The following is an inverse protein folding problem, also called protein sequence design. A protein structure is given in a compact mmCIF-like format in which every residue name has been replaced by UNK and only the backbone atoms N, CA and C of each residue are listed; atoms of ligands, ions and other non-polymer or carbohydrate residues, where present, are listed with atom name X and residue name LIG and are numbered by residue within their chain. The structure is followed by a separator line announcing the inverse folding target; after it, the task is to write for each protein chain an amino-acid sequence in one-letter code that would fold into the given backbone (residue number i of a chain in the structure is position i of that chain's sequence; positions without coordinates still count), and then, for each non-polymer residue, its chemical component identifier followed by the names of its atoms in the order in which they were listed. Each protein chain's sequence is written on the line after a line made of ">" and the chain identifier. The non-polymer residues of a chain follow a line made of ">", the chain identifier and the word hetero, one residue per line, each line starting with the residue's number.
data_IF_923478307872
#
_entry.id   IF_923478307872
#
_cell.length_a   1.000
_cell.length_b   1.000
_cell.length_c   1.000
_cell.angle_alpha   90.00
_cell.angle_beta   90.00
_cell.angle_gamma   90.00
#
_symmetry.space_group_name_H-M   'P 1'
#
loop_
_entity.id
_entity.type
_entity.pdbx_description
1 polymer ?
#
# COMPACT_ATOMS: atom_id res chain seq x y z
N UNK A 1 -19.56 23.99 -86.75
CA UNK A 1 -19.67 25.27 -86.36
C UNK A 1 -19.27 25.63 -85.35
N UNK A 2 -17.77 26.22 -85.20
CA UNK A 2 -17.42 27.39 -83.77
C UNK A 2 -17.73 28.33 -84.08
N UNK A 3 -17.59 29.69 -83.32
CA UNK A 3 -16.98 29.34 -82.14
C UNK A 3 -18.03 30.41 -80.89
N UNK A 4 -17.69 31.57 -79.82
CA UNK A 4 -17.65 31.24 -78.77
C UNK A 4 -18.48 31.30 -77.44
N UNK A 5 -18.37 31.67 -76.33
CA UNK A 5 -17.62 32.47 -75.33
C UNK A 5 -17.07 32.09 -73.95
N UNK A 6 -16.77 32.56 -73.57
CA UNK A 6 -16.14 32.67 -72.07
C UNK A 6 -16.86 33.58 -71.01
N UNK A 7 -16.90 33.85 -69.59
CA UNK A 7 -17.69 34.32 -68.58
C UNK A 7 -17.72 33.91 -67.51
N UNK A 8 -16.54 33.70 -66.29
CA UNK A 8 -16.96 33.41 -65.17
C UNK A 8 -16.84 34.79 -64.46
N UNK A 9 -17.88 35.03 -63.61
CA UNK A 9 -17.70 36.38 -62.15
C UNK A 9 -18.42 35.80 -60.95
N UNK A 10 -17.92 36.11 -60.15
CA UNK A 10 -17.87 35.42 -58.90
C UNK A 10 -19.20 36.63 -57.96
N UNK A 11 -20.22 36.13 -56.99
CA UNK A 11 -20.49 36.59 -56.37
C UNK A 11 -21.25 35.67 -54.92
N UNK A 12 -20.84 35.13 -54.06
CA UNK A 12 -21.09 35.86 -52.78
C UNK A 12 -21.95 36.20 -52.09
N UNK A 13 -22.86 34.85 -51.66
CA UNK A 13 -23.88 35.14 -50.25
C UNK A 13 -24.19 33.54 -49.64
N UNK A 14 -24.03 33.38 -49.26
CA UNK A 14 -23.80 33.83 -47.38
C UNK A 14 -25.11 33.29 -46.66
N UNK A 15 -25.12 32.46 -46.15
CA UNK A 15 -26.13 31.71 -45.32
C UNK A 15 -25.14 30.21 -44.27
N UNK A 16 -24.52 30.68 -43.10
CA UNK A 16 -23.74 29.97 -42.04
C UNK A 16 -24.79 29.28 -41.19
N UNK A 17 -24.82 27.91 -41.52
CA UNK A 17 -25.14 26.86 -40.47
C UNK A 17 -23.99 27.24 -39.06
N UNK A 18 -24.31 27.82 -38.31
CA UNK A 18 -23.75 27.90 -36.71
C UNK A 18 -24.35 26.22 -36.08
N UNK A 19 -23.33 25.61 -35.87
CA UNK A 19 -23.56 23.96 -35.14
C UNK A 19 -23.71 24.60 -33.92
N UNK A 20 -24.68 24.98 -33.28
CA UNK A 20 -24.92 25.46 -31.55
C UNK A 20 -24.37 23.89 -31.27
N UNK A 21 -22.75 23.30 -30.65
CA UNK A 21 -22.26 22.60 -29.48
C UNK A 21 -22.49 22.97 -28.56
N UNK A 22 -23.43 22.22 -28.23
CA UNK A 22 -24.36 22.69 -26.29
C UNK A 22 -22.79 21.20 -25.92
N UNK A 23 -22.07 22.07 -25.10
CA UNK A 23 -21.27 21.75 -23.94
C UNK A 23 -22.17 21.38 -22.88
N UNK A 24 -22.31 19.92 -22.84
CA UNK A 24 -22.62 19.96 -20.75
C UNK A 24 -21.40 20.15 -20.10
N UNK A 25 -21.70 21.22 -19.22
CA UNK A 25 -21.19 21.74 -18.36
C UNK A 25 -21.24 20.73 -17.11
N UNK A 26 -19.85 19.66 -17.07
CA UNK A 26 -19.29 18.70 -16.31
C UNK A 26 -19.04 19.54 -15.01
N UNK A 27 -20.17 19.63 -13.83
CA UNK A 27 -20.27 19.71 -12.15
C UNK A 27 -18.74 19.32 -11.93
N UNK A 28 -17.92 19.79 -10.82
CA UNK A 28 -16.98 19.19 -10.15
C UNK A 28 -17.74 18.82 -8.96
N UNK A 29 -17.89 17.07 -8.99
CA UNK A 29 -18.52 16.71 -8.05
C UNK A 29 -17.20 16.27 -7.17
N UNK A 30 -16.76 17.26 -5.61
CA UNK A 30 -16.03 17.55 -4.84
C UNK A 30 -16.95 16.45 -4.01
N UNK A 31 -15.91 15.32 -4.37
CA UNK A 31 -16.05 14.49 -3.24
C UNK A 31 -15.28 14.68 -2.01
N UNK A 32 -15.93 15.38 -1.15
CA UNK A 32 -15.29 15.52 0.41
C UNK A 32 -15.12 13.98 0.52
N UNK A 33 -13.61 13.47 1.15
CA UNK A 33 -13.10 12.42 1.48
C UNK A 33 -13.73 12.74 3.08
N UNK A 34 -14.15 10.89 3.19
CA UNK A 34 -14.89 11.10 4.74
C UNK A 34 -13.63 11.06 5.51
N UNK A 35 -14.14 12.16 6.28
CA UNK A 35 -13.79 12.81 7.75
C UNK A 35 -13.96 11.38 8.85
N UNK A 36 -12.95 9.99 7.86
CA UNK A 36 -13.20 9.05 9.89
C UNK A 36 -11.91 9.47 10.74
N UNK A 37 -12.27 10.36 11.58
CA UNK A 37 -11.75 10.38 12.71
C UNK A 37 -11.29 8.85 13.16
N UNK A 38 -9.78 8.48 13.72
CA UNK A 38 -9.57 7.29 14.29
C UNK A 38 -10.13 7.46 15.21
N UNK A 39 -11.25 6.29 15.07
CA UNK A 39 -11.93 5.81 16.24
C UNK A 39 -10.61 4.48 16.21
N UNK A 40 -10.46 4.01 17.59
CA UNK A 40 -9.77 3.52 18.11
C UNK A 40 -10.48 1.99 17.49
N UNK A 41 -9.40 1.30 16.33
CA UNK A 41 -9.99 0.45 15.43
C UNK A 41 -10.12 -0.49 16.67
N UNK A 42 -11.37 -1.29 16.88
CA UNK A 42 -12.21 -2.80 17.51
C UNK A 42 -10.86 -3.57 17.73
N UNK A 43 -10.07 -3.61 18.93
CA UNK A 43 -9.62 -4.83 18.98
C UNK A 43 -10.39 -6.40 18.77
N UNK A 44 -10.12 -7.13 18.63
CA UNK A 44 -10.96 -8.68 18.13
C UNK A 44 -11.24 -9.14 20.13
N UNK A 45 -12.37 -8.98 20.13
CA UNK A 45 -12.59 -9.01 21.81
C UNK A 45 -12.10 -11.01 22.34
N UNK A 46 -11.15 -10.57 23.39
CA UNK A 46 -9.99 -11.42 23.73
C UNK A 46 -10.63 -12.91 24.42
N UNK A 47 -12.35 -12.58 24.84
CA UNK A 47 -12.77 -13.38 25.22
C UNK A 47 -12.89 -14.64 26.11
N UNK A 48 -11.93 -15.52 24.86
CA UNK A 48 -11.53 -16.73 24.21
C UNK A 48 -9.79 -16.86 24.07
N UNK A 49 -9.52 -15.52 23.98
CA UNK A 49 -8.08 -15.73 22.89
C UNK A 49 -6.83 -14.60 23.70
N UNK A 50 -5.69 -13.97 22.83
CA UNK A 50 -5.05 -13.66 23.35
C UNK A 50 -5.42 -12.19 22.56
N UNK A 51 -5.02 -11.22 23.36
CA UNK A 51 -5.64 -9.72 23.34
C UNK A 51 -4.58 -9.42 22.65
N UNK A 52 -4.23 -8.50 21.22
CA UNK A 52 -3.43 -7.74 21.53
C UNK A 52 -3.56 -6.30 20.95
N UNK A 53 -2.46 -5.12 20.91
CA UNK A 53 -2.87 -3.57 20.85
C UNK A 53 -3.50 -3.93 19.24
N UNK A 54 -4.65 -3.20 18.54
CA UNK A 54 -4.64 -3.04 17.22
C UNK A 54 -3.40 -2.51 16.50
N UNK A 55 -3.09 -2.74 15.42
CA UNK A 55 -1.97 -1.79 14.67
C UNK A 55 -2.19 -0.40 13.60
N UNK A 56 -1.98 0.60 14.06
CA UNK A 56 -2.37 1.75 13.25
C UNK A 56 -2.16 1.34 11.77
N UNK A 57 -2.88 1.71 10.84
CA UNK A 57 -2.41 1.92 9.30
C UNK A 57 -2.12 2.96 9.12
N UNK A 58 -2.12 4.62 9.69
CA UNK A 58 -2.05 5.65 9.82
C UNK A 58 -1.52 6.35 11.36
N UNK A 59 -1.18 7.64 11.61
CA UNK A 59 -1.04 8.12 12.25
C UNK A 59 -1.33 9.60 11.87
N UNK A 60 -1.97 10.32 13.23
CA UNK A 60 -3.41 11.46 12.97
C UNK A 60 -2.36 12.64 11.85
N UNK A 61 -2.95 13.09 11.11
CA UNK A 61 -2.88 13.33 9.90
C UNK A 61 -2.57 15.38 10.75
N UNK A 62 -3.49 15.78 11.88
CA UNK A 62 -3.76 16.66 12.17
C UNK A 62 -2.77 16.57 13.23
N UNK A 63 -1.78 15.89 14.00
CA UNK A 63 -1.29 16.03 15.12
C UNK A 63 0.30 17.37 14.25
N UNK A 64 0.47 18.03 15.73
CA UNK A 64 1.39 18.86 14.85
C UNK A 64 2.81 18.28 14.77
N UNK A 65 3.50 16.96 15.74
CA UNK A 65 4.02 16.59 15.60
C UNK A 65 4.16 15.28 14.46
N UNK A 66 5.13 14.38 14.24
CA UNK A 66 5.25 12.95 13.96
C UNK A 66 5.59 12.07 15.31
N UNK A 67 4.94 11.74 15.99
CA UNK A 67 5.58 10.71 17.10
C UNK A 67 5.28 9.04 16.55
N UNK A 68 6.31 8.18 16.75
CA UNK A 68 5.58 7.08 16.33
C UNK A 68 5.04 6.61 17.17
N UNK A 69 4.34 5.18 16.48
CA UNK A 69 4.25 3.78 17.21
C UNK A 69 5.31 2.84 18.07
N UNK A 70 5.03 3.15 19.17
CA UNK A 70 5.73 2.29 20.08
C UNK A 70 5.83 1.13 20.05
N UNK A 71 7.24 0.08 20.49
CA UNK A 71 7.00 -1.07 19.80
C UNK A 71 5.87 -1.74 21.05
N UNK A 72 5.19 -2.95 21.00
CA UNK A 72 4.55 -3.78 21.79
C UNK A 72 5.41 -4.53 22.85
N UNK A 73 4.99 -3.74 24.40
CA UNK A 73 5.28 -4.15 25.18
C UNK A 73 5.05 -6.27 25.39
N UNK A 74 3.45 -6.04 24.66
CA UNK A 74 2.61 -7.58 24.43
C UNK A 74 3.16 -8.15 24.00
N UNK A 75 3.98 -9.48 24.21
CA UNK A 75 4.66 -10.64 23.13
C UNK A 75 3.53 -11.95 23.61
N UNK A 76 3.01 -11.86 22.22
CA UNK A 76 2.33 -13.56 21.66
C UNK A 76 2.20 -14.77 22.26
N UNK A 77 2.02 -15.20 23.29
CA UNK A 77 2.23 -16.34 23.89
C UNK A 77 1.82 -17.49 23.31
N UNK A 78 0.65 -17.01 22.30
CA UNK A 78 0.12 -18.55 21.65
C UNK A 78 -0.18 -18.60 20.04
N UNK A 79 -0.38 -18.95 19.24
CA UNK A 79 -0.67 -18.82 17.98
C UNK A 79 -2.07 -18.70 17.69
N UNK A 80 -2.15 -17.37 17.11
CA UNK A 80 -3.39 -17.28 16.23
C UNK A 80 -4.36 -18.18 15.54
N UNK A 81 -5.22 -18.43 15.20
CA UNK A 81 -6.42 -19.07 14.78
C UNK A 81 -6.01 -19.04 13.75
N UNK A 82 -5.55 -18.24 12.70
CA UNK A 82 -5.15 -17.89 11.22
C UNK A 82 -4.27 -18.55 10.89
N UNK A 83 -3.44 -19.08 11.77
CA UNK A 83 -2.30 -19.31 11.44
C UNK A 83 -2.40 -21.15 12.08
N UNK A 84 -3.09 -21.54 12.84
CA UNK A 84 -3.43 -23.06 12.92
C UNK A 84 -4.76 -23.33 11.72
N UNK A 85 -5.22 -22.00 10.87
CA UNK A 85 -6.55 -22.53 10.14
C UNK A 85 -5.71 -22.70 9.13
N UNK A 86 -4.74 -22.35 8.80
CA UNK A 86 -3.57 -22.39 7.57
C UNK A 86 -2.62 -23.80 7.69
N UNK A 87 -2.30 -24.22 8.88
CA UNK A 87 -1.37 -25.24 8.80
C UNK A 87 -0.39 -24.98 8.52
N UNK A 88 0.14 -24.07 8.99
CA UNK A 88 1.73 -23.53 8.63
C UNK A 88 2.94 -24.29 8.95
N UNK A 89 2.77 -25.05 9.91
CA UNK A 89 3.35 -26.20 10.64
C UNK A 89 3.70 -27.38 9.22
N UNK A 90 2.52 -27.59 8.63
CA UNK A 90 2.57 -28.33 7.41
C UNK A 90 3.44 -27.61 5.96
N UNK A 91 2.63 -26.48 6.10
CA UNK A 91 3.05 -25.89 5.26
C UNK A 91 4.41 -25.55 4.83
N UNK A 92 5.71 -25.13 6.17
CA UNK A 92 7.03 -25.14 6.00
C UNK A 92 7.83 -26.30 5.55
N UNK A 93 7.15 -27.44 6.25
CA UNK A 93 7.44 -28.88 5.62
C UNK A 93 7.14 -29.45 4.12
N UNK A 94 7.08 -28.54 3.01
CA UNK A 94 7.10 -28.26 1.79
C UNK A 94 7.71 -27.20 0.94
N UNK A 95 7.81 -25.99 1.50
CA UNK A 95 8.62 -24.95 1.33
C UNK A 95 8.17 -23.47 2.65
N UNK A 96 9.48 -23.04 2.64
CA UNK A 96 9.25 -21.89 3.50
C UNK A 96 9.56 -20.76 2.57
N UNK A 97 9.54 -20.66 1.30
CA UNK A 97 9.97 -19.22 0.20
C UNK A 97 11.57 -19.14 0.26
N UNK A 98 12.30 -19.91 0.49
CA UNK A 98 13.74 -20.08 0.34
C UNK A 98 13.96 -19.78 -1.06
N UNK A 99 14.55 -18.64 -1.39
CA UNK A 99 15.12 -18.18 -2.72
C UNK A 99 14.05 -17.49 -3.56
N UNK A 100 12.33 -16.71 -2.56
CA UNK A 100 11.35 -15.76 -2.87
C UNK A 100 12.03 -14.47 -2.14
N UNK A 101 11.68 -13.31 -3.19
CA UNK A 101 11.95 -11.71 -2.84
C UNK A 101 10.52 -11.78 -3.08
N UNK A 102 9.72 -10.66 -1.76
CA UNK A 102 9.11 -9.86 -1.84
C UNK A 102 8.75 -8.73 -1.51
N UNK A 103 8.56 -8.03 -2.73
CA UNK A 103 7.87 -6.57 -2.96
C UNK A 103 6.79 -6.00 -1.72
N UNK A 104 7.63 -5.48 -0.45
CA UNK A 104 6.59 -5.05 0.47
C UNK A 104 6.18 -3.23 0.47
N UNK A 105 5.29 -3.15 -0.12
CA UNK A 105 4.66 -1.67 -0.42
C UNK A 105 4.25 -1.35 0.48
N UNK A 106 4.44 -0.21 1.70
CA UNK A 106 3.64 0.07 2.84
C UNK A 106 4.75 1.48 3.59
N UNK A 107 4.18 1.45 4.88
CA UNK A 107 4.70 2.46 5.56
C UNK A 107 5.99 2.88 5.77
N UNK A 108 6.60 1.54 5.27
CA UNK A 108 8.25 1.52 5.66
C UNK A 108 8.02 -0.21 6.01
N UNK A 109 10.08 -0.41 6.19
CA UNK A 109 9.86 -1.71 7.34
C UNK A 109 11.34 -1.27 7.88
N UNK A 110 11.32 -1.57 9.44
CA UNK A 110 12.55 -1.59 9.77
C UNK A 110 12.96 -3.05 10.14
N UNK A 111 14.05 -2.78 9.70
CA UNK A 111 15.00 -4.01 9.07
C UNK A 111 15.69 -4.89 10.60
N UNK A 112 15.83 -4.06 11.61
CA UNK A 112 16.43 -4.75 12.46
C UNK A 112 15.19 -4.83 13.73
N UNK A 113 14.02 -4.78 13.56
CA UNK A 113 12.84 -5.49 14.35
C UNK A 113 12.76 -6.61 14.69
N UNK A 114 12.70 -7.55 15.66
CA UNK A 114 12.93 -8.71 16.40
C UNK A 114 12.41 -9.76 15.40
N UNK A 115 13.84 -11.07 14.74
CA UNK A 115 13.09 -11.97 13.97
C UNK A 115 13.16 -11.43 12.50
N UNK A 116 13.00 -10.27 11.90
CA UNK A 116 13.67 -9.79 10.65
C UNK A 116 14.90 -9.63 10.08
N UNK A 117 16.09 -9.86 10.91
CA UNK A 117 17.49 -10.31 11.05
C UNK A 117 17.75 -10.75 9.73
N UNK A 118 18.41 -9.34 8.63
CA UNK A 118 19.22 -10.13 7.71
C UNK A 118 18.10 -10.39 6.51
N UNK A 119 16.46 -10.10 6.76
CA UNK A 119 15.55 -10.98 5.56
C UNK A 119 15.21 -9.51 4.73
N UNK A 120 15.39 -8.46 5.27
CA UNK A 120 14.95 -6.94 4.66
C UNK A 120 15.84 -6.29 4.14
N UNK A 121 15.75 -5.83 2.81
CA UNK A 121 16.43 -4.91 2.01
C UNK A 121 15.49 -3.45 2.43
N UNK A 122 16.22 -2.89 2.88
CA UNK A 122 15.13 -1.38 2.45
C UNK A 122 16.27 -0.20 2.45
N UNK A 123 16.09 0.58 1.79
CA UNK A 123 16.94 1.86 1.42
C UNK A 123 16.11 3.02 1.61
N UNK A 124 17.10 4.09 2.00
CA UNK A 124 16.91 5.25 2.45
C UNK A 124 15.51 5.01 3.50
N UNK A 125 14.13 6.13 3.15
CA UNK A 125 12.80 6.43 3.93
C UNK A 125 12.10 4.94 3.92
N UNK A 126 12.69 4.06 3.34
CA UNK A 126 11.89 2.63 3.41
C UNK A 126 12.34 1.84 4.39
N UNK A 127 13.31 2.29 5.45
CA UNK A 127 14.38 1.56 6.28
C UNK A 127 13.56 2.71 8.00
N UNK A 128 12.89 3.40 7.39
CA UNK A 128 12.27 4.36 8.52
C UNK A 128 10.68 3.36 9.03
N UNK A 129 9.95 3.03 10.01
CA UNK A 129 8.79 2.56 9.86
C UNK A 129 7.59 3.46 11.63
N UNK A 130 7.95 4.33 11.30
CA UNK A 130 7.48 5.87 12.24
C UNK A 130 5.89 5.09 12.48
N UNK A 131 5.49 4.20 11.70
CA UNK A 131 3.86 3.71 11.85
C UNK A 131 3.80 2.56 12.10
N UNK A 132 4.89 1.51 11.82
CA UNK A 132 4.62 0.00 12.41
C UNK A 132 4.24 -0.67 11.62
N UNK A 133 3.42 -0.63 10.20
CA UNK A 133 2.28 -1.66 9.66
C UNK A 133 3.06 -1.89 8.76
N UNK A 134 4.07 -1.62 8.18
CA UNK A 134 5.21 -2.29 7.22
C UNK A 134 5.74 -3.21 8.13
N UNK A 135 6.16 -2.98 8.96
CA UNK A 135 7.37 -3.98 9.80
C UNK A 135 6.95 -4.93 10.54
N UNK A 136 5.11 -4.77 10.85
CA UNK A 136 4.14 -5.88 11.20
C UNK A 136 3.98 -6.76 9.99
N UNK A 137 3.45 -6.38 9.33
CA UNK A 137 3.74 -6.99 7.68
C UNK A 137 4.74 -8.02 7.58
N UNK A 138 5.57 -7.26 7.88
CA UNK A 138 7.20 -8.23 7.45
C UNK A 138 7.67 -8.98 8.30
N UNK A 139 7.09 -9.28 9.30
CA UNK A 139 7.04 -10.17 10.61
C UNK A 139 5.70 -11.44 10.02
N UNK A 140 4.73 -11.05 9.30
CA UNK A 140 3.62 -11.90 9.22
C UNK A 140 4.05 -12.70 7.93
N UNK A 141 4.58 -12.00 7.19
CA UNK A 141 5.62 -12.28 5.81
C UNK A 141 6.29 -13.52 6.14
N UNK A 142 7.54 -13.08 6.35
CA UNK A 142 9.05 -13.90 6.51
C UNK A 142 9.85 -14.16 7.85
N UNK A 143 8.91 -13.14 8.67
CA UNK A 143 9.73 -13.29 10.37
C UNK A 143 10.03 -14.91 10.82
N UNK A 144 11.29 -15.03 11.51
CA UNK A 144 11.73 -16.20 12.12
C UNK A 144 11.07 -16.42 13.34
N UNK A 145 10.32 -15.83 13.68
CA UNK A 145 9.26 -16.25 14.92
C UNK A 145 10.61 -15.81 16.28
N UNK A 146 11.48 -15.64 15.80
CA UNK A 146 12.24 -15.43 16.94
C UNK A 146 12.67 -16.75 18.27
N UNK A 147 12.57 -17.15 19.55
CA UNK A 147 12.95 -17.67 20.38
C UNK A 147 11.47 -18.48 20.39
N UNK A 148 10.60 -18.11 19.08
CA UNK A 148 9.44 -19.32 19.36
C UNK A 148 8.81 -19.96 17.69
N UNK A 149 9.95 -21.02 17.50
CA UNK A 149 9.21 -21.13 16.11
C UNK A 149 7.74 -21.26 15.22
N UNK A 150 7.10 -21.11 16.02
CA UNK A 150 5.60 -21.75 15.76
C UNK A 150 5.21 -20.21 15.63
N UNK A 151 5.69 -18.85 15.96
CA UNK A 151 4.92 -17.76 15.32
C UNK A 151 6.23 -16.81 13.94
N UNK A 152 6.54 -17.72 13.54
CA UNK A 152 7.52 -17.49 12.10
C UNK A 152 6.35 -17.22 11.05
N UNK A 153 6.99 -16.31 9.95
CA UNK A 153 6.16 -15.87 9.26
C UNK A 153 5.45 -16.90 8.49
N UNK A 154 4.74 -16.47 7.00
CA UNK A 154 4.07 -17.82 6.11
C UNK A 154 4.94 -17.95 5.51
N UNK A 155 5.96 -17.50 4.78
CA UNK A 155 7.68 -17.37 3.98
C UNK A 155 8.54 -17.15 5.08
N UNK A 156 9.22 -18.45 5.95
CA UNK A 156 10.16 -17.39 6.84
C UNK A 156 10.96 -18.06 5.95
N UNK A 157 11.57 -18.23 4.95
CA UNK A 157 13.05 -18.74 3.85
C UNK A 157 12.84 -17.68 2.90
N UNK A 158 11.92 -16.36 2.97
CA UNK A 158 11.62 -15.29 2.04
C UNK A 158 12.36 -14.24 2.19
N UNK A 159 12.88 -13.40 1.48
CA UNK A 159 13.52 -11.75 1.72
C UNK A 159 12.35 -11.11 1.21
N UNK A 160 12.60 -9.98 1.93
CA UNK A 160 11.90 -8.63 1.48
C UNK A 160 12.36 -7.59 1.34
N UNK A 161 11.48 -7.19 -0.14
CA UNK A 161 12.24 -5.73 -0.70
C UNK A 161 11.53 -4.84 0.09
N UNK A 162 11.67 -3.95 1.03
CA UNK A 162 10.93 -3.13 1.46
C UNK A 162 10.43 -1.82 0.56
N UNK A 163 9.39 -1.30 0.55
CA UNK A 163 9.37 -0.10 -0.48
C UNK A 163 8.07 1.18 0.39
N UNK A 164 8.24 1.97 -0.10
CA UNK A 164 7.54 3.08 0.85
C UNK A 164 6.50 3.69 -0.24
N UNK A 165 5.11 3.33 -0.01
CA UNK A 165 4.07 3.55 -0.39
C UNK A 165 3.21 4.79 -0.20
N UNK A 166 3.47 5.28 1.19
CA UNK A 166 2.96 6.13 1.90
C UNK A 166 3.81 7.63 2.50
N UNK A 167 3.19 8.32 2.57
CA UNK A 167 4.06 9.13 3.76
C UNK A 167 4.56 8.80 4.95
N UNK A 168 4.93 9.32 5.91
CA UNK A 168 5.44 9.23 6.89
C UNK A 168 4.97 9.07 8.57
N UNK A 169 3.37 9.71 8.06
CA UNK A 169 2.57 8.89 8.75
C UNK A 169 1.06 8.05 8.14
N UNK A 170 1.96 7.16 7.02
CA UNK A 170 0.62 6.32 6.29
C UNK A 170 -0.24 6.38 5.56
N UNK A 171 -0.08 8.00 5.50
CA UNK A 171 -1.19 8.44 4.24
C UNK A 171 -0.75 8.13 2.79
N UNK A 172 -1.65 7.21 1.86
CA UNK A 172 -1.13 6.79 0.92
C UNK A 172 -1.01 7.83 -0.42
N UNK A 173 0.05 7.62 -0.56
CA UNK A 173 0.53 8.62 -2.04
C UNK A 173 0.17 7.80 -3.23
N UNK A 174 -0.42 8.18 -4.07
CA UNK A 174 -0.46 7.90 -5.69
C UNK A 174 0.64 7.45 -6.44
N UNK A 175 1.94 8.62 -6.38
CA UNK A 175 3.45 8.84 -6.94
C UNK A 175 4.04 7.91 -6.16
N UNK A 176 4.33 7.77 -5.02
CA UNK A 176 4.81 6.53 -4.18
C UNK A 176 4.79 5.04 -4.47
N UNK A 177 3.36 4.99 -4.58
CA UNK A 177 2.65 3.71 -4.36
C UNK A 177 3.51 3.71 -6.20
N UNK A 178 3.52 4.04 -7.15
CA UNK A 178 3.13 3.88 -8.49
C UNK A 178 4.99 3.92 -8.40
N UNK A 179 6.09 4.72 -8.26
CA UNK A 179 7.38 4.57 -8.08
C UNK A 179 7.63 3.24 -7.60
N UNK A 180 7.28 2.83 -6.32
CA UNK A 180 7.19 1.47 -5.45
C UNK A 180 7.17 0.17 -6.69
N UNK A 181 6.12 0.28 -6.93
CA UNK A 181 5.69 -0.86 -8.27
C UNK A 181 6.58 -0.94 -9.10
N UNK A 182 6.85 0.10 -9.71
CA UNK A 182 7.90 0.07 -11.06
C UNK A 182 9.47 -0.15 -10.32
N UNK A 183 9.55 0.14 -8.97
CA UNK A 183 11.24 -0.08 -8.65
C UNK A 183 11.07 -2.01 -7.94
N UNK A 184 9.93 -2.30 -7.29
CA UNK A 184 9.78 -3.53 -7.26
C UNK A 184 9.99 -4.56 -8.44
N UNK A 185 9.16 -4.37 -9.76
CA UNK A 185 9.49 -4.92 -10.92
C UNK A 185 11.07 -4.79 -12.03
N UNK A 186 11.97 -4.22 -10.98
CA UNK A 186 13.06 -3.60 -11.88
C UNK A 186 14.36 -4.35 -10.63
N UNK A 187 13.81 -5.21 -9.48
CA UNK A 187 14.86 -5.41 -8.91
C UNK A 187 15.09 -6.74 -8.86
#
# INVERSE_FOLDING_TARGET
>A
MRPPAAGTTRLLYGAGLAAALLLPAAAPAQAEPPSRTPAALPAADGAKGQELPGMPTALDPRAEAVVCTPASKEKAKKQDWSRQRLDLDRLHRHTTGAGVTVALISTGVDPGAEGLDGRVTARGEAADDCVGQGTFLAGLIAGAGSTTPRLAGVAPGAKILALRGTDRRGQPDPALVTAAVRAATAA
#
